data_IF_625898091213
#
_entry.id   IF_625898091213
#
_cell.length_a   1.000
_cell.length_b   1.000
_cell.length_c   1.000
_cell.angle_alpha   90.00
_cell.angle_beta   90.00
_cell.angle_gamma   90.00
#
_symmetry.space_group_name_H-M   'P 1'
#
loop_
_entity.id
_entity.type
_entity.pdbx_description
1 polymer ?
#
# COMPACT_ATOMS: atom_id res chain seq x y z
N UNK A 1 -95.09 -35.04 -21.50
CA UNK A 1 -94.48 -33.96 -20.91
C UNK A 1 -95.98 -33.54 -19.68
N UNK A 2 -95.53 -34.70 -18.37
CA UNK A 2 -96.66 -34.49 -17.72
C UNK A 2 -95.99 -33.18 -16.88
N UNK A 3 -96.61 -32.25 -16.33
CA UNK A 3 -96.59 -30.52 -15.41
C UNK A 3 -96.52 -31.27 -14.02
N UNK A 4 -95.65 -31.08 -13.20
CA UNK A 4 -95.96 -31.33 -11.72
C UNK A 4 -95.97 -29.76 -11.46
N UNK A 5 -97.46 -29.29 -12.04
CA UNK A 5 -98.17 -28.23 -11.09
C UNK A 5 -98.57 -28.70 -9.68
N UNK A 6 -97.56 -29.17 -8.61
CA UNK A 6 -97.80 -29.32 -7.25
C UNK A 6 -98.87 -28.12 -7.02
N UNK A 7 -99.69 -28.59 -5.99
CA UNK A 7 -100.77 -27.69 -5.18
C UNK A 7 -99.47 -26.93 -4.43
N UNK A 8 -99.68 -25.54 -4.78
CA UNK A 8 -99.04 -24.42 -3.52
C UNK A 8 -99.54 -24.80 -2.33
N UNK A 9 -99.06 -25.67 -1.57
CA UNK A 9 -99.27 -26.16 -0.40
C UNK A 9 -98.84 -24.51 0.38
N UNK A 10 -99.63 -24.74 1.04
CA UNK A 10 -98.84 -23.32 2.35
C UNK A 10 -97.77 -23.11 2.79
N UNK A 11 -97.11 -24.47 3.44
CA UNK A 11 -95.94 -24.57 3.73
C UNK A 11 -95.03 -24.56 2.68
N UNK A 12 -95.05 -24.25 1.17
CA UNK A 12 -94.15 -24.06 0.20
C UNK A 12 -94.19 -23.00 0.28
N UNK A 13 -95.05 -22.03 0.57
CA UNK A 13 -95.03 -20.49 0.32
C UNK A 13 -94.34 -20.26 1.60
N UNK A 14 -94.21 -20.11 2.55
CA UNK A 14 -93.67 -19.84 4.01
C UNK A 14 -92.62 -20.49 4.16
N UNK A 15 -92.34 -21.81 3.43
CA UNK A 15 -90.85 -22.22 3.01
C UNK A 15 -89.78 -21.09 2.81
N UNK A 16 -90.21 -20.88 1.23
CA UNK A 16 -89.80 -19.86 0.61
C UNK A 16 -89.67 -18.37 0.93
N UNK A 17 -90.53 -17.57 1.63
CA UNK A 17 -90.42 -16.53 2.46
C UNK A 17 -89.97 -16.46 3.60
N UNK A 18 -89.23 -17.36 4.28
CA UNK A 18 -88.48 -17.91 5.56
C UNK A 18 -87.24 -18.59 4.94
N UNK A 19 -86.76 -18.59 3.61
CA UNK A 19 -85.99 -18.78 3.23
C UNK A 19 -84.98 -17.51 2.90
N UNK A 20 -85.92 -16.82 1.89
CA UNK A 20 -85.99 -15.20 1.66
C UNK A 20 -85.23 -14.06 3.12
N UNK A 21 -85.92 -14.49 4.16
CA UNK A 21 -85.79 -13.35 5.44
C UNK A 21 -84.69 -14.22 5.73
N UNK A 22 -84.42 -15.42 6.04
CA UNK A 22 -82.77 -15.98 6.77
C UNK A 22 -81.94 -15.90 5.46
N UNK A 23 -81.66 -15.74 4.21
CA UNK A 23 -80.56 -14.74 3.48
C UNK A 23 -80.46 -13.55 2.87
N UNK A 24 -81.78 -12.59 3.23
CA UNK A 24 -81.90 -11.14 3.40
C UNK A 24 -81.20 -10.39 4.52
N UNK A 25 -80.80 -10.98 5.96
CA UNK A 25 -79.81 -10.08 6.80
C UNK A 25 -78.57 -9.82 6.43
N UNK A 26 -77.17 -10.24 5.85
CA UNK A 26 -76.12 -9.95 5.18
C UNK A 26 -76.28 -9.40 4.50
N UNK A 27 -76.90 -9.33 3.34
CA UNK A 27 -77.50 -8.68 1.87
C UNK A 27 -77.75 -7.35 2.44
N UNK A 28 -79.00 -6.89 3.55
CA UNK A 28 -79.21 -5.32 3.83
C UNK A 28 -78.36 -4.98 4.54
N UNK A 29 -77.51 -5.45 5.01
CA UNK A 29 -76.35 -4.68 5.99
C UNK A 29 -75.19 -4.06 4.55
N UNK A 30 -75.32 -4.77 3.89
CA UNK A 30 -74.23 -4.69 2.95
C UNK A 30 -74.28 -3.42 2.04
N UNK A 31 -76.42 -3.52 1.49
CA UNK A 31 -76.33 -2.19 0.66
C UNK A 31 -76.63 -0.91 0.73
N UNK A 32 -77.23 -1.46 2.31
CA UNK A 32 -78.17 0.26 3.10
C UNK A 32 -77.14 1.12 3.92
N UNK A 33 -76.23 0.41 4.06
CA UNK A 33 -74.85 1.42 5.05
C UNK A 33 -74.33 2.30 4.18
N UNK A 34 -74.13 3.59 4.16
CA UNK A 34 -73.69 4.37 2.95
C UNK A 34 -71.95 4.32 4.20
N UNK A 35 -70.87 4.56 2.53
CA UNK A 35 -69.95 4.64 2.76
C UNK A 35 -69.53 5.10 3.87
N UNK A 36 -68.80 5.13 5.16
CA UNK A 36 -67.88 5.82 6.28
C UNK A 36 -69.11 6.30 7.47
N UNK A 37 -70.29 5.56 7.13
CA UNK A 37 -71.37 5.69 8.46
C UNK A 37 -71.18 4.80 9.60
N UNK A 38 -70.04 3.71 9.50
CA UNK A 38 -69.80 2.62 10.69
C UNK A 38 -68.71 3.51 11.64
N UNK A 39 -69.39 4.32 12.86
CA UNK A 39 -68.11 4.47 13.70
C UNK A 39 -67.51 3.99 14.53
N UNK A 40 -66.81 4.89 15.65
CA UNK A 40 -65.96 3.60 15.92
C UNK A 40 -66.70 3.12 17.66
N UNK A 41 -67.97 3.98 17.94
CA UNK A 41 -68.88 3.38 18.78
C UNK A 41 -69.98 2.05 18.26
N UNK A 42 -69.70 1.68 17.17
CA UNK A 42 -70.79 0.94 16.99
C UNK A 42 -69.47 -0.61 16.83
N UNK A 43 -68.41 -0.47 16.51
CA UNK A 43 -67.57 -1.25 16.43
C UNK A 43 -66.83 -2.06 17.88
N UNK A 44 -67.14 -2.97 18.50
CA UNK A 44 -66.21 -3.58 19.74
C UNK A 44 -65.10 -3.69 19.61
N UNK A 45 -64.17 -3.41 20.73
CA UNK A 45 -62.43 -3.77 21.03
C UNK A 45 -62.02 -5.29 20.27
N UNK A 46 -61.40 -5.53 19.31
CA UNK A 46 -60.37 -5.85 18.60
C UNK A 46 -61.51 -6.81 17.28
N UNK A 47 -62.60 -5.61 16.73
CA UNK A 47 -63.39 -6.43 15.69
C UNK A 47 -62.67 -5.73 14.46
N UNK A 48 -61.81 -5.12 14.63
CA UNK A 48 -60.86 -4.94 13.24
C UNK A 48 -59.68 -4.94 13.80
N UNK A 49 -58.57 -6.24 12.39
CA UNK A 49 -57.81 -7.49 12.90
C UNK A 49 -56.86 -6.72 11.88
N UNK A 50 -55.36 -7.43 11.98
CA UNK A 50 -54.79 -6.83 10.74
C UNK A 50 -54.96 -7.80 9.25
N UNK A 51 -55.93 -8.78 9.45
CA UNK A 51 -56.19 -9.04 8.19
C UNK A 51 -57.12 -8.45 7.45
N UNK A 52 -57.87 -7.79 8.19
CA UNK A 52 -59.06 -6.12 7.97
C UNK A 52 -58.84 -4.96 7.51
N UNK A 53 -57.23 -4.90 7.58
CA UNK A 53 -57.03 -3.47 7.01
C UNK A 53 -56.63 -3.77 5.89
N UNK A 54 -57.00 -2.77 5.27
CA UNK A 54 -56.34 -2.41 3.57
C UNK A 54 -54.53 -2.42 3.69
N UNK A 55 -53.83 -2.83 2.09
CA UNK A 55 -52.55 -2.49 2.18
C UNK A 55 -52.19 -0.86 2.53
N UNK A 56 -52.86 0.31 1.79
CA UNK A 56 -52.46 2.05 2.53
C UNK A 56 -52.48 1.62 4.20
N UNK A 57 -53.54 1.29 4.69
CA UNK A 57 -53.77 1.72 6.48
C UNK A 57 -52.32 0.83 7.08
N UNK A 58 -51.93 -0.44 6.19
CA UNK A 58 -51.08 -1.44 6.93
C UNK A 58 -49.53 -0.58 7.08
N UNK A 59 -49.23 0.28 5.49
CA UNK A 59 -48.40 1.38 5.43
C UNK A 59 -48.53 2.43 6.02
N UNK A 60 -49.52 2.86 6.56
CA UNK A 60 -49.61 4.24 7.48
C UNK A 60 -49.39 3.77 8.77
N UNK A 61 -49.88 2.59 9.04
CA UNK A 61 -49.24 2.01 10.65
C UNK A 61 -47.86 1.78 11.07
N UNK A 62 -46.87 1.26 9.80
CA UNK A 62 -45.75 0.93 9.60
C UNK A 62 -45.40 2.09 9.22
N UNK A 63 -44.65 2.63 10.83
CA UNK A 63 -43.56 3.75 11.05
C UNK A 63 -42.26 3.79 9.75
N UNK A 64 -41.81 4.97 9.30
CA UNK A 64 -40.47 5.64 8.39
C UNK A 64 -39.46 4.33 9.18
N UNK A 65 -39.12 3.67 8.68
CA UNK A 65 -37.71 2.58 8.97
C UNK A 65 -36.39 3.98 9.74
N UNK A 66 -36.03 3.58 10.96
CA UNK A 66 -34.81 4.46 11.59
C UNK A 66 -33.78 4.41 10.65
N UNK A 67 -33.22 5.54 11.02
CA UNK A 67 -32.09 6.02 10.34
C UNK A 67 -31.11 4.99 10.24
N UNK A 68 -30.20 4.69 9.17
CA UNK A 68 -29.20 3.87 9.33
C UNK A 68 -28.47 4.20 10.47
N UNK A 69 -27.59 3.21 10.65
CA UNK A 69 -26.22 3.21 12.13
C UNK A 69 -25.58 4.01 11.82
N UNK A 70 -24.74 4.51 12.26
CA UNK A 70 -23.07 5.37 12.02
C UNK A 70 -22.54 3.92 11.49
N UNK A 71 -21.71 4.20 10.45
CA UNK A 71 -19.98 3.61 10.11
C UNK A 71 -19.65 3.09 11.42
N UNK A 72 -19.35 1.58 11.67
CA UNK A 72 -18.18 1.95 12.50
C UNK A 72 -16.97 2.48 12.47
N UNK A 73 -16.59 2.37 13.65
CA UNK A 73 -14.91 3.10 13.84
C UNK A 73 -13.70 2.15 13.14
N UNK A 74 -12.81 2.93 12.30
CA UNK A 74 -11.66 2.19 11.69
C UNK A 74 -11.32 1.21 12.79
N UNK A 75 -10.56 0.19 12.57
CA UNK A 75 -9.68 -0.27 13.30
C UNK A 75 -8.83 -0.12 13.67
N UNK A 76 -7.73 -0.38 15.01
CA UNK A 76 -6.48 0.21 14.95
C UNK A 76 -5.88 -0.14 14.07
N UNK A 77 -4.52 0.87 13.89
CA UNK A 77 -3.11 0.54 13.65
C UNK A 77 -2.60 -0.90 13.75
N UNK A 78 -1.85 -1.75 12.78
CA UNK A 78 -1.90 -2.87 12.86
C UNK A 78 0.14 -2.86 13.70
N UNK A 79 0.47 -3.86 13.82
CA UNK A 79 2.36 -3.47 15.06
C UNK A 79 2.79 -3.47 13.76
N UNK A 80 3.51 -2.56 14.16
CA UNK A 80 5.26 -1.98 13.16
C UNK A 80 5.86 -3.15 12.81
N UNK A 81 6.27 -3.15 11.87
CA UNK A 81 7.28 -4.58 10.93
C UNK A 81 8.12 -4.80 12.28
N UNK A 82 8.70 -6.09 11.96
CA UNK A 82 10.28 -6.46 12.23
C UNK A 82 11.85 -5.65 11.96
N UNK A 83 12.13 -5.44 12.32
CA UNK A 83 13.26 -4.52 11.93
C UNK A 83 14.03 -5.39 11.20
N UNK A 84 14.76 -4.89 9.98
CA UNK A 84 15.54 -5.94 8.97
C UNK A 84 16.70 -6.06 9.26
N UNK A 85 17.53 -7.91 8.76
CA UNK A 85 18.51 -8.02 9.31
C UNK A 85 19.61 -6.79 9.13
N UNK A 86 20.51 -6.70 10.02
CA UNK A 86 21.73 -5.92 10.32
C UNK A 86 22.47 -6.33 8.64
N UNK A 87 23.18 -5.32 7.76
CA UNK A 87 23.86 -5.16 7.32
C UNK A 87 25.68 -6.09 7.55
N UNK A 88 26.08 -6.23 6.30
CA UNK A 88 27.43 -6.86 6.66
C UNK A 88 28.29 -6.29 7.26
N UNK A 89 28.75 -4.47 7.50
CA UNK A 89 29.22 -3.72 8.56
C UNK A 89 30.21 -3.20 7.72
N UNK A 90 30.33 -1.74 7.90
CA UNK A 90 30.89 -1.01 7.20
C UNK A 90 32.78 -1.65 8.49
N UNK A 91 34.01 -1.84 7.44
CA UNK A 91 34.85 -1.51 7.52
C UNK A 91 36.15 -0.06 7.31
N UNK A 92 36.48 -0.02 8.51
CA UNK A 92 37.30 1.72 8.10
C UNK A 92 38.56 1.09 7.79
N UNK A 93 38.99 2.48 6.89
CA UNK A 93 40.35 2.48 6.43
C UNK A 93 40.92 3.35 7.36
N UNK A 94 41.80 3.79 7.92
CA UNK A 94 42.48 4.69 8.69
C UNK A 94 44.16 3.75 8.11
N UNK A 95 45.02 4.71 6.92
CA UNK A 95 46.25 4.12 7.18
C UNK A 95 46.86 5.24 5.78
N UNK A 96 48.01 5.53 6.70
CA UNK A 96 48.89 6.61 6.05
C UNK A 96 49.75 5.92 4.60
N UNK A 97 49.49 6.39 3.37
CA UNK A 97 50.06 6.11 2.21
C UNK A 97 51.38 6.75 1.92
N UNK A 98 52.46 5.51 1.67
CA UNK A 98 53.76 6.19 1.63
C UNK A 98 54.01 6.69 0.39
N UNK A 99 54.81 7.74 0.60
CA UNK A 99 55.26 8.90 -1.03
C UNK A 99 55.97 8.37 -1.88
N UNK A 100 56.51 7.19 -1.87
CA UNK A 100 57.43 7.05 -2.68
C UNK A 100 56.70 5.94 -3.75
N UNK A 101 55.55 5.37 -3.57
CA UNK A 101 55.34 3.68 -3.81
C UNK A 101 53.53 3.99 -3.79
N UNK A 102 53.07 3.57 -5.04
CA UNK A 102 51.50 2.64 -5.33
C UNK A 102 51.46 1.73 -4.51
N UNK A 103 50.65 2.15 -3.13
CA UNK A 103 49.86 1.16 -2.09
C UNK A 103 48.96 0.18 -2.62
N UNK A 104 49.09 -0.91 -2.70
CA UNK A 104 48.06 -2.01 -3.05
C UNK A 104 47.19 -2.10 -2.29
N UNK A 105 46.21 -2.26 -1.85
CA UNK A 105 44.82 -2.69 -1.06
C UNK A 105 43.96 -2.99 -1.82
N UNK A 106 43.23 -3.91 -1.31
CA UNK A 106 42.36 -5.27 -1.65
C UNK A 106 40.99 -5.23 -0.94
N UNK A 107 40.31 -4.42 -1.26
CA UNK A 107 39.15 -4.41 -0.38
C UNK A 107 37.67 -4.73 -1.30
N UNK A 108 37.27 -5.98 -0.86
CA UNK A 108 35.76 -6.03 -1.11
C UNK A 108 36.46 -6.59 -2.90
N UNK A 109 37.55 -7.31 -2.67
CA UNK A 109 37.54 -7.62 -4.70
C UNK A 109 38.03 -6.95 -5.18
N UNK A 110 38.66 -5.29 -4.85
CA UNK A 110 38.55 -4.86 -6.03
C UNK A 110 40.05 -4.22 -5.17
N UNK A 111 41.21 -3.65 -6.23
CA UNK A 111 42.26 -3.25 -5.89
C UNK A 111 42.42 -1.44 -6.10
N UNK A 112 42.58 -1.12 -5.13
CA UNK A 112 43.17 0.30 -4.42
C UNK A 112 44.04 1.10 -4.08
N UNK A 113 44.82 1.54 -5.61
CA UNK A 113 46.02 1.83 -5.70
C UNK A 113 46.33 3.49 -5.38
N UNK A 114 47.09 4.24 -4.71
CA UNK A 114 47.07 5.26 -4.53
C UNK A 114 48.42 6.08 -4.80
N UNK A 115 48.94 7.35 -5.06
CA UNK A 115 49.65 7.81 -5.53
C UNK A 115 49.46 9.63 -4.82
N UNK A 116 50.34 9.43 -3.76
CA UNK A 116 50.46 10.66 -3.09
C UNK A 116 51.47 10.96 -2.41
N UNK A 117 52.29 11.85 -3.64
CA UNK A 117 53.83 12.51 -3.52
C UNK A 117 54.10 13.85 -4.06
N UNK A 118 55.01 14.46 -3.20
CA UNK A 118 55.28 16.19 -3.10
C UNK A 118 55.26 16.31 -5.48
N UNK A 119 54.89 17.05 -5.86
CA UNK A 119 55.19 17.36 -7.81
C UNK A 119 53.86 16.77 -8.66
N UNK A 120 53.27 15.95 -7.88
CA UNK A 120 51.94 14.92 -8.70
C UNK A 120 50.98 15.47 -7.97
N UNK A 121 49.67 15.41 -8.90
CA UNK A 121 48.45 15.07 -7.83
C UNK A 121 48.26 13.80 -7.56
N UNK A 122 47.45 14.10 -6.40
CA UNK A 122 47.31 12.49 -5.77
C UNK A 122 46.17 11.78 -6.55
N UNK A 123 46.53 10.50 -6.44
CA UNK A 123 45.40 9.69 -7.25
C UNK A 123 45.10 8.64 -6.22
N UNK A 124 43.39 8.30 -6.09
CA UNK A 124 42.82 7.07 -5.77
C UNK A 124 42.85 6.22 -7.53
N UNK A 125 43.21 4.70 -7.38
CA UNK A 125 42.48 4.07 -8.53
C UNK A 125 42.31 2.88 -8.04
N UNK A 126 41.25 2.82 -8.91
CA UNK A 126 40.38 1.52 -8.88
C UNK A 126 40.85 0.29 -9.99
N UNK A 127 41.25 -0.89 -9.58
CA UNK A 127 41.47 -2.03 -10.69
C UNK A 127 41.26 -3.39 -10.25
N UNK A 128 41.18 -4.08 -11.29
CA UNK A 128 40.86 -5.98 -10.64
C UNK A 128 42.29 -6.48 -10.38
N UNK A 129 42.37 -7.38 -9.20
CA UNK A 129 43.53 -7.91 -8.98
C UNK A 129 44.17 -8.30 -9.37
N UNK A 130 45.68 -8.07 -10.10
CA UNK A 130 46.36 -8.36 -11.29
C UNK A 130 46.51 -8.07 -12.26
N UNK A 131 45.29 -7.16 -12.49
CA UNK A 131 45.06 -6.17 -14.01
C UNK A 131 43.47 -6.52 -14.52
N UNK A 132 42.48 -6.97 -13.42
CA UNK A 132 41.15 -7.18 -14.42
C UNK A 132 40.50 -5.84 -14.04
N UNK A 133 38.94 -6.41 -15.14
CA UNK A 133 38.77 -5.09 -15.27
C UNK A 133 37.85 -4.63 -13.83
N UNK A 134 37.24 -3.40 -13.53
CA UNK A 134 36.50 -3.37 -12.75
C UNK A 134 35.01 -2.29 -13.09
N UNK A 135 33.91 -2.30 -12.66
CA UNK A 135 32.42 -1.43 -13.08
C UNK A 135 31.83 -0.58 -11.83
N UNK A 136 31.60 0.08 -11.96
CA UNK A 136 31.04 0.87 -10.85
C UNK A 136 30.52 2.41 -11.35
N UNK A 137 29.86 2.71 -10.28
CA UNK A 137 29.04 4.01 -10.28
C UNK A 137 29.03 4.84 -8.87
N UNK A 138 28.45 6.06 -9.59
CA UNK A 138 28.40 6.42 -7.68
C UNK A 138 29.04 8.22 -7.75
N UNK A 139 29.87 8.90 -7.14
CA UNK A 139 29.99 10.16 -7.11
C UNK A 139 31.73 10.53 -6.53
N UNK A 140 32.08 11.23 -7.02
CA UNK A 140 33.60 12.06 -6.95
C UNK A 140 33.68 13.15 -7.02
N UNK A 141 34.06 13.53 -6.21
CA UNK A 141 35.56 15.35 -5.97
C UNK A 141 36.22 15.29 -6.64
N UNK A 142 37.47 15.51 -7.62
CA UNK A 142 38.09 14.97 -8.91
C UNK A 142 38.68 15.85 -9.29
N UNK A 143 40.19 16.65 -9.78
CA UNK A 143 40.23 17.14 -10.77
C UNK A 143 39.83 17.41 -11.94
N UNK A 144 39.54 16.67 -12.28
CA UNK A 144 38.81 16.82 -13.62
C UNK A 144 37.67 17.56 -13.35
N UNK A 145 37.13 17.59 -12.82
CA UNK A 145 35.44 17.68 -12.99
C UNK A 145 35.06 19.32 -12.05
N UNK A 146 36.61 19.84 -11.67
CA UNK A 146 36.12 20.82 -10.92
C UNK A 146 35.74 21.31 -9.39
N UNK A 147 35.28 22.60 -9.08
CA UNK A 147 34.82 22.46 -7.77
C UNK A 147 33.53 22.02 -7.36
N UNK A 148 33.25 21.07 -6.67
CA UNK A 148 32.12 19.71 -6.91
C UNK A 148 31.67 18.53 -6.85
N UNK A 149 30.84 17.81 -6.79
CA UNK A 149 29.96 16.66 -6.55
C UNK A 149 30.09 16.25 -8.15
N UNK A 150 30.24 15.24 -8.30
CA UNK A 150 29.84 14.70 -9.99
C UNK A 150 29.84 13.45 -10.42
N UNK A 151 28.81 12.98 -10.87
CA UNK A 151 28.54 11.29 -11.03
C UNK A 151 29.17 10.85 -11.64
N UNK A 152 29.85 9.69 -11.56
CA UNK A 152 30.65 8.36 -11.96
C UNK A 152 30.12 7.35 -12.36
N UNK A 153 30.20 6.81 -13.60
CA UNK A 153 29.88 5.45 -14.19
C UNK A 153 30.85 5.34 -15.25
N UNK A 154 31.54 3.75 -14.25
CA UNK A 154 32.43 3.22 -15.23
C UNK A 154 32.45 1.80 -15.41
N UNK A 155 33.23 1.22 -16.74
CA UNK A 155 33.89 -0.50 -16.73
C UNK A 155 35.01 0.19 -17.38
N UNK A 156 36.15 -0.23 -16.72
CA UNK A 156 37.70 -0.12 -17.30
C UNK A 156 38.57 -1.01 -16.36
N UNK A 157 39.56 -1.33 -16.62
CA UNK A 157 40.69 -2.08 -16.41
C UNK A 157 41.41 -1.10 -15.22
N UNK A 158 41.21 0.33 -15.41
CA UNK A 158 41.59 1.17 -14.78
C UNK A 158 41.06 2.37 -14.64
N UNK A 159 40.54 2.75 -13.26
CA UNK A 159 39.58 4.14 -13.00
C UNK A 159 40.79 4.86 -11.83
N UNK A 160 40.56 6.08 -12.81
CA UNK A 160 41.44 6.95 -11.44
C UNK A 160 40.60 8.27 -11.08
N UNK A 161 40.52 8.58 -9.62
CA UNK A 161 40.04 9.87 -9.55
C UNK A 161 41.58 10.84 -8.88
N UNK A 162 41.26 12.09 -9.40
CA UNK A 162 42.85 12.67 -9.58
C UNK A 162 42.23 13.99 -8.41
N UNK A 163 43.33 14.22 -7.15
CA UNK A 163 43.01 15.20 -6.07
C UNK A 163 42.48 16.87 -6.74
N UNK A 164 41.52 16.85 -6.25
CA UNK A 164 41.22 18.77 -6.53
C UNK A 164 41.76 19.64 -5.57
N UNK A 165 42.05 21.13 -6.21
CA UNK A 165 42.28 21.87 -4.91
C UNK A 165 43.07 23.00 -4.91
N UNK A 166 43.14 23.71 -4.28
CA UNK A 166 43.64 25.46 -4.50
C UNK A 166 45.24 25.20 -3.78
N UNK A 167 46.26 25.57 -4.77
CA UNK A 167 47.69 25.86 -4.62
C UNK A 167 48.50 23.99 -4.35
N UNK A 168 48.97 23.64 -3.06
CA UNK A 168 49.71 22.09 -3.08
C UNK A 168 49.25 21.77 -1.93
N UNK A 169 48.00 21.88 -1.88
CA UNK A 169 46.94 20.99 -0.90
C UNK A 169 45.90 20.04 -1.91
N UNK A 170 45.57 18.78 -1.90
CA UNK A 170 44.60 18.70 -2.64
C UNK A 170 44.48 17.10 -2.44
N UNK A 171 42.64 17.21 -2.25
CA UNK A 171 42.09 16.08 -1.63
C UNK A 171 41.68 15.41 -2.89
N UNK A 172 40.76 14.10 -2.60
CA UNK A 172 40.09 13.37 -3.55
C UNK A 172 38.87 12.48 -2.66
N UNK A 173 37.42 12.98 -2.44
CA UNK A 173 36.71 11.72 -1.65
C UNK A 173 35.68 11.32 -3.06
N UNK A 174 35.89 9.91 -2.71
CA UNK A 174 34.61 9.05 -3.86
C UNK A 174 33.74 8.25 -2.87
N UNK A 175 32.64 8.49 -3.69
CA UNK A 175 31.81 7.73 -2.60
C UNK A 175 30.83 6.44 -4.06
N UNK A 176 31.55 5.16 -3.88
CA UNK A 176 31.41 4.51 -4.90
C UNK A 176 30.75 3.24 -4.40
N UNK A 177 29.83 2.58 -5.76
CA UNK A 177 29.54 0.99 -5.49
C UNK A 177 30.18 0.32 -6.62
N UNK A 178 31.58 -0.81 -6.11
CA UNK A 178 31.93 -0.96 -7.46
C UNK A 178 32.66 -2.81 -7.16
N UNK A 179 32.92 -3.83 -8.69
CA UNK A 179 32.61 -4.72 -8.12
C UNK A 179 34.27 -5.17 -9.19
N UNK A 180 34.40 -5.71 -9.00
CA UNK A 180 35.68 -6.87 -9.93
C UNK A 180 34.74 -8.20 -10.61
N UNK A 181 34.19 -8.27 -11.68
CA UNK A 181 32.83 -8.71 -12.26
C UNK A 181 33.47 -9.83 -12.55
N UNK A 182 35.14 -9.73 -12.90
CA UNK A 182 35.76 -11.07 -12.59
C UNK A 182 35.84 -12.10 -11.69
N UNK A 183 35.93 -11.55 -10.05
CA UNK A 183 36.15 -12.31 -9.50
C UNK A 183 35.00 -12.33 -7.93
N UNK A 184 33.91 -11.21 -8.41
CA UNK A 184 32.71 -11.57 -7.55
C UNK A 184 31.69 -10.35 -8.50
N UNK A 185 30.22 -11.59 -7.72
CA UNK A 185 28.78 -10.47 -8.65
C UNK A 185 28.93 -8.81 -7.46
N UNK A 186 28.92 -9.68 -6.31
CA UNK A 186 28.98 -8.59 -4.87
C UNK A 186 29.37 -7.32 -5.83
N UNK A 187 28.65 -6.22 -5.27
CA UNK A 187 29.37 -4.67 -5.40
C UNK A 187 30.05 -4.60 -3.94
N UNK A 188 30.94 -3.68 -3.67
CA UNK A 188 31.39 -3.20 -2.69
C UNK A 188 31.46 -1.57 -2.20
N UNK A 189 30.75 -1.77 -1.66
CA UNK A 189 30.42 0.05 -1.42
C UNK A 189 32.01 0.37 -0.36
N UNK A 190 32.41 1.84 -1.65
CA UNK A 190 33.70 3.01 -0.87
C UNK A 190 33.18 4.08 -0.55
N UNK A 191 33.28 4.62 0.25
CA UNK A 191 33.29 6.03 1.02
C UNK A 191 35.42 6.46 1.21
N UNK A 192 35.79 7.14 0.21
CA UNK A 192 37.19 7.01 0.51
C UNK A 192 37.59 8.00 0.11
N UNK A 193 38.47 8.82 1.23
CA UNK A 193 39.37 9.83 1.18
C UNK A 193 40.46 9.90 1.15
N UNK A 194 41.54 10.58 0.39
CA UNK A 194 42.87 11.03 0.43
C UNK A 194 42.80 12.54 0.39
N UNK A 195 44.13 12.72 1.30
CA UNK A 195 44.93 14.24 1.48
C UNK A 195 46.34 14.21 1.29
N UNK A 196 46.61 15.32 0.55
CA UNK A 196 48.06 15.71 0.29
C UNK A 196 48.34 17.07 1.36
N UNK A 197 49.20 17.06 1.99
CA UNK A 197 50.18 16.89 2.11
C UNK A 197 50.54 15.70 3.15
N UNK A 198 49.65 15.29 4.35
CA UNK A 198 49.46 14.71 5.11
C UNK A 198 49.26 13.18 4.68
N UNK A 199 48.75 12.64 3.54
CA UNK A 199 49.03 11.29 2.70
C UNK A 199 48.21 10.72 3.85
N UNK A 200 47.10 10.55 4.41
CA UNK A 200 46.14 9.96 4.84
C UNK A 200 44.93 9.31 4.18
N UNK A 201 45.01 8.02 3.54
CA UNK A 201 43.85 7.20 3.34
C UNK A 201 42.86 7.05 4.63
N UNK A 202 41.52 7.90 4.71
CA UNK A 202 40.61 7.30 5.66
C UNK A 202 39.46 6.87 5.03
N UNK A 203 38.67 6.23 5.70
CA UNK A 203 36.88 6.25 5.30
C UNK A 203 36.41 4.88 5.47
N UNK A 204 35.45 4.00 4.79
CA UNK A 204 35.44 2.91 4.92
C UNK A 204 34.72 2.34 3.48
N UNK A 205 34.62 0.60 3.83
CA UNK A 205 34.09 0.00 2.65
C UNK A 205 33.45 -1.34 2.75
N UNK A 206 32.33 -1.33 2.30
CA UNK A 206 31.31 -2.54 3.12
C UNK A 206 31.12 -3.41 1.82
N UNK A 207 31.91 -4.77 2.04
CA UNK A 207 31.70 -5.23 1.11
C UNK A 207 29.99 -6.12 1.25
N UNK A 208 29.59 -6.12 -0.28
CA UNK A 208 28.17 -6.86 -0.27
C UNK A 208 28.64 -8.32 0.08
N UNK A 209 27.41 -9.22 0.65
CA UNK A 209 27.59 -10.32 1.38
C UNK A 209 26.04 -11.45 0.13
N UNK A 210 25.63 -10.11 -0.44
CA UNK A 210 24.66 -11.08 -1.42
C UNK A 210 25.26 -11.09 -2.78
N UNK A 211 25.51 -12.64 -2.93
CA UNK A 211 26.47 -12.86 -4.16
C UNK A 211 25.46 -13.64 -5.07
#
# INVERSE_FOLDING_TARGET
>A
MKAALGKLTYANVVATIALFVALGGASYAATQLPKNSVGAKQLKTGAVTPPKLSKKAKAALAGARGAQGAPGAIGPQGPEGQRGPQGPGAVTVDQHVPTNFSRQLVLGGVEVMTICQSGLVPQITLRGPGGGEVEGFGTENSYFSGTGIFPVDFRSETTSFNGNGPGSTKTIDIDLVARNPAVSKAFTRFDLHLEYPTCQLVGTYTPSTLG
#
